data_IF_376789526873
#
_entry.id   IF_376789526873
#
_cell.length_a   1.000
_cell.length_b   1.000
_cell.length_c   1.000
_cell.angle_alpha   90.00
_cell.angle_beta   90.00
_cell.angle_gamma   90.00
#
_symmetry.space_group_name_H-M   'P 1'
#
loop_
_entity.id
_entity.type
_entity.pdbx_description
1 polymer ?
#
# COMPACT_ATOMS: atom_id res chain seq x y z
N UNK A 1 2.85 23.23 1.52
CA UNK A 1 2.08 22.65 1.43
C UNK A 1 2.89 21.51 2.39
N UNK A 2 2.41 20.94 3.32
CA UNK A 2 3.07 19.77 4.02
C UNK A 2 1.74 18.52 4.08
N UNK A 3 2.25 17.37 4.45
CA UNK A 3 0.77 16.37 4.52
C UNK A 3 1.40 15.45 5.55
N UNK A 4 0.16 15.32 6.03
CA UNK A 4 0.65 14.60 7.58
C UNK A 4 0.38 13.31 6.71
N UNK A 5 1.01 11.67 7.44
CA UNK A 5 0.41 10.51 6.79
C UNK A 5 0.77 9.90 8.10
N UNK A 6 -0.24 9.39 8.83
CA UNK A 6 -0.74 8.33 9.75
C UNK A 6 -1.00 6.81 9.32
N UNK A 7 -0.27 6.13 10.26
CA UNK A 7 -0.23 4.64 10.22
C UNK A 7 -1.69 4.65 11.25
N UNK A 8 -3.00 3.81 11.03
CA UNK A 8 -4.05 3.81 11.85
C UNK A 8 -4.00 2.26 12.53
N UNK A 9 -4.12 1.65 13.71
CA UNK A 9 -4.12 0.88 14.30
C UNK A 9 -5.45 0.13 13.74
N UNK A 10 -4.61 -1.49 13.49
CA UNK A 10 -5.61 -2.58 12.87
C UNK A 10 -6.97 -2.51 13.89
N UNK A 11 -8.41 -2.72 13.47
CA UNK A 11 -9.12 -2.91 14.07
C UNK A 11 -8.83 -4.21 14.83
N UNK A 12 -9.73 -4.24 16.27
CA UNK A 12 -10.06 -5.19 17.43
C UNK A 12 -11.10 -6.05 17.20
N UNK A 13 -11.81 -6.91 16.55
CA UNK A 13 -13.31 -6.73 16.54
C UNK A 13 -13.77 -7.57 17.59
N UNK A 14 -13.37 -8.23 19.22
CA UNK A 14 -13.76 -8.08 19.96
C UNK A 14 -13.96 -7.15 20.78
N UNK A 15 -13.52 -5.98 20.36
CA UNK A 15 -13.89 -4.42 21.34
C UNK A 15 -14.82 -4.00 20.34
N UNK A 16 -16.07 -3.30 21.57
CA UNK A 16 -16.89 -2.82 20.95
C UNK A 16 -16.04 -1.09 20.89
N UNK A 17 -16.96 -0.31 19.37
CA UNK A 17 -16.36 0.64 19.07
C UNK A 17 -16.33 1.88 19.83
N UNK A 18 -16.93 1.68 21.18
CA UNK A 18 -17.13 2.93 21.97
C UNK A 18 -16.14 2.86 23.21
N UNK A 19 -15.70 1.65 23.03
CA UNK A 19 -14.45 1.10 23.93
C UNK A 19 -13.27 0.98 23.52
N UNK A 20 -13.31 1.44 22.21
CA UNK A 20 -11.77 1.27 21.78
C UNK A 20 -10.98 2.56 21.56
N UNK A 21 -9.63 2.26 22.76
CA UNK A 21 -8.73 3.30 22.93
C UNK A 21 -7.71 3.26 21.98
N UNK A 22 -7.62 4.71 21.53
CA UNK A 22 -6.41 5.17 20.49
C UNK A 22 -5.00 4.98 21.49
N UNK A 23 -4.11 4.07 20.16
CA UNK A 23 -3.12 3.65 21.04
C UNK A 23 -2.40 5.36 20.51
N UNK A 24 -1.27 5.15 20.63
CA UNK A 24 -0.07 6.44 19.65
C UNK A 24 0.03 5.57 18.28
N UNK A 25 -0.18 6.59 17.53
CA UNK A 25 -0.08 6.53 16.28
C UNK A 25 1.24 6.69 15.73
N UNK A 26 1.29 6.08 14.85
CA UNK A 26 2.81 5.95 13.84
C UNK A 26 2.57 7.28 12.30
N UNK A 27 3.43 8.10 12.95
CA UNK A 27 2.88 9.26 11.65
C UNK A 27 4.49 9.64 11.05
N UNK A 28 4.42 10.55 9.95
CA UNK A 28 5.04 11.17 9.12
C UNK A 28 4.39 12.54 8.29
N UNK A 29 5.48 13.50 8.82
CA UNK A 29 4.98 14.64 8.07
C UNK A 29 5.83 15.27 6.81
N UNK A 30 5.76 15.13 5.57
CA UNK A 30 6.47 15.70 4.84
C UNK A 30 6.06 17.08 4.12
N UNK A 31 7.04 17.84 3.75
CA UNK A 31 6.80 18.92 2.74
C UNK A 31 6.45 17.92 1.02
N UNK A 32 6.11 19.50 0.31
CA UNK A 32 5.62 20.23 -0.88
C UNK A 32 6.02 18.90 -1.66
N UNK A 33 7.66 18.48 -1.60
CA UNK A 33 9.07 18.08 -2.06
C UNK A 33 8.78 16.83 -2.11
N UNK A 34 8.17 16.19 -0.59
CA UNK A 34 8.08 14.61 -0.34
C UNK A 34 9.55 14.38 0.64
N UNK A 35 9.90 15.29 1.37
CA UNK A 35 10.92 15.00 2.15
C UNK A 35 10.56 14.75 3.44
N UNK A 36 10.36 14.11 4.57
CA UNK A 36 10.23 14.18 5.84
C UNK A 36 11.01 15.26 6.46
N UNK A 37 10.12 15.80 7.23
CA UNK A 37 9.89 16.96 7.97
C UNK A 37 10.15 16.48 10.02
N UNK A 38 9.28 15.49 9.96
CA UNK A 38 9.13 14.83 11.20
C UNK A 38 8.31 13.33 10.92
N UNK A 39 9.12 12.36 11.24
CA UNK A 39 8.34 11.11 11.61
C UNK A 39 8.54 10.95 13.44
N UNK A 40 7.54 9.67 13.98
CA UNK A 40 7.58 9.56 15.26
C UNK A 40 6.06 8.81 15.37
N UNK A 41 5.73 8.89 17.01
CA UNK A 41 4.93 8.11 17.34
C UNK A 41 4.16 9.30 18.03
N UNK A 42 2.66 9.44 18.24
CA UNK A 42 2.59 10.29 19.29
C UNK A 42 0.32 9.94 19.19
N UNK A 43 0.06 10.26 20.27
CA UNK A 43 -1.16 10.55 20.31
C UNK A 43 -2.09 11.65 19.25
N UNK A 44 -3.74 10.94 19.05
CA UNK A 44 -4.48 11.62 18.20
C UNK A 44 -4.69 13.28 18.30
N UNK A 45 -4.35 13.67 19.42
CA UNK A 45 -4.51 15.30 19.77
C UNK A 45 -3.12 15.90 19.77
N UNK A 46 -2.62 15.11 20.06
CA UNK A 46 -0.44 15.48 19.54
C UNK A 46 -0.09 15.60 17.92
N UNK A 47 -1.00 14.76 17.09
CA UNK A 47 -0.51 15.12 16.14
C UNK A 47 -0.09 16.06 15.57
N UNK A 48 1.16 16.60 14.85
CA UNK A 48 0.81 17.86 13.50
C UNK A 48 0.23 18.04 12.28
N UNK A 49 -0.17 19.77 12.63
CA UNK A 49 -0.92 20.19 11.73
C UNK A 49 -0.12 19.85 10.00
N UNK A 50 -1.01 19.45 9.03
CA UNK A 50 -0.97 19.85 7.65
C UNK A 50 -1.92 20.35 7.29
N UNK A 51 -1.56 20.78 5.75
CA UNK A 51 -2.83 20.87 4.51
C UNK A 51 -3.69 20.10 4.74
N UNK A 52 -3.55 18.60 4.56
CA UNK A 52 -3.61 17.42 4.72
C UNK A 52 -3.58 16.21 4.86
N UNK A 53 -4.16 15.62 4.94
CA UNK A 53 -4.10 14.01 6.34
C UNK A 53 -4.52 12.68 5.27
N UNK A 54 -3.22 11.93 5.36
CA UNK A 54 -3.49 11.37 4.82
C UNK A 54 -3.57 9.31 5.36
N UNK A 55 -4.64 8.79 5.64
CA UNK A 55 -4.22 7.72 6.83
C UNK A 55 -4.43 6.19 6.09
N UNK A 56 -3.22 5.73 6.68
CA UNK A 56 -2.85 4.57 6.38
C UNK A 56 -3.94 3.42 6.59
N UNK A 57 -4.91 2.52 6.01
CA UNK A 57 -5.98 1.84 7.00
C UNK A 57 -4.99 0.10 6.68
N UNK A 58 -5.00 -0.22 7.91
CA UNK A 58 -4.35 -1.54 7.86
C UNK A 58 -5.05 -2.81 7.09
N UNK A 59 -4.17 -3.23 6.27
CA UNK A 59 -4.58 -4.44 5.23
C UNK A 59 -5.52 -5.49 5.69
N UNK A 60 -5.79 -6.01 7.15
CA UNK A 60 -6.54 -6.43 7.70
C UNK A 60 -7.99 -6.02 7.99
N UNK A 61 -8.13 -4.64 7.54
CA UNK A 61 -9.82 -4.53 7.74
C UNK A 61 -10.22 -3.65 6.72
N UNK A 62 -9.50 -4.05 5.48
CA UNK A 62 -9.74 -3.75 3.68
C UNK A 62 -10.00 -5.03 3.34
N UNK A 63 -11.08 -5.20 2.77
CA UNK A 63 -11.24 -5.85 1.73
C UNK A 63 -10.52 -5.06 0.17
N UNK A 64 -9.50 -5.73 -0.18
CA UNK A 64 -9.19 -5.36 -1.53
C UNK A 64 -10.00 -6.70 -2.91
N UNK A 65 -11.04 -6.47 -3.69
CA UNK A 65 -11.31 -7.22 -4.91
C UNK A 65 -11.84 -6.85 -6.34
N UNK A 66 -10.92 -7.44 -6.87
CA UNK A 66 -11.06 -7.46 -8.22
C UNK A 66 -12.37 -7.12 -8.75
N UNK A 67 -13.55 -7.21 -8.98
CA UNK A 67 -14.92 -6.78 -9.90
C UNK A 67 -15.50 -6.51 -11.18
N UNK A 68 -16.00 -7.30 -12.06
CA UNK A 68 -16.80 -6.36 -13.06
C UNK A 68 -18.07 -5.55 -12.56
N UNK A 69 -17.51 -4.17 -12.88
CA UNK A 69 -18.11 -3.22 -12.70
C UNK A 69 -19.32 -2.50 -14.13
N UNK A 70 -20.21 -2.50 -13.23
CA UNK A 70 -21.33 -2.12 -14.59
C UNK A 70 -21.02 -0.49 -15.31
N UNK A 71 -21.61 -0.31 -16.42
CA UNK A 71 -21.14 1.11 -16.97
C UNK A 71 -22.31 1.79 -16.46
N UNK A 72 -22.37 1.75 -15.03
CA UNK A 72 -23.28 2.90 -14.72
C UNK A 72 -22.55 4.21 -14.14
N UNK A 73 -23.30 5.44 -13.67
CA UNK A 73 -22.18 6.28 -13.32
C UNK A 73 -23.06 6.84 -12.06
N UNK A 74 -22.80 7.92 -10.77
CA UNK A 74 -22.96 8.34 -9.89
C UNK A 74 -24.10 7.56 -8.78
N UNK A 75 -24.95 7.61 -8.79
CA UNK A 75 -26.11 7.19 -7.51
C UNK A 75 -26.20 6.19 -7.88
N UNK A 76 -26.68 4.99 -9.47
CA UNK A 76 -27.13 4.09 -10.15
C UNK A 76 -25.87 3.17 -9.82
N UNK A 77 -24.59 3.84 -9.53
CA UNK A 77 -23.65 3.31 -9.68
C UNK A 77 -23.21 2.96 -8.42
N UNK A 78 -23.68 3.21 -7.37
CA UNK A 78 -23.77 3.50 -5.56
C UNK A 78 -24.45 2.43 -5.28
N UNK A 79 -26.02 2.42 -5.42
CA UNK A 79 -26.87 1.66 -5.35
C UNK A 79 -26.80 -0.26 -5.59
N UNK A 80 -25.64 -0.24 -6.86
CA UNK A 80 -25.50 -1.36 -7.18
C UNK A 80 -23.92 -2.15 -6.71
N UNK A 81 -23.75 -1.39 -6.19
CA UNK A 81 -22.04 -1.59 -5.32
C UNK A 81 -22.50 -2.85 -4.63
N UNK A 82 -23.31 -2.84 -3.83
CA UNK A 82 -23.84 -3.60 -2.46
C UNK A 82 -23.88 -5.52 -3.16
N UNK A 83 -24.33 -4.96 -4.13
CA UNK A 83 -24.80 -6.76 -5.28
C UNK A 83 -23.83 -6.77 -5.57
N UNK A 84 -22.71 -6.23 -5.89
CA UNK A 84 -21.19 -6.92 -6.82
C UNK A 84 -20.48 -8.09 -5.31
N UNK A 85 -20.10 -6.55 -4.41
CA UNK A 85 -19.56 -7.48 -3.35
C UNK A 85 -20.23 -8.46 -2.46
N UNK A 86 -21.76 -8.98 -2.47
CA UNK A 86 -22.50 -9.48 -1.33
C UNK A 86 -22.17 -10.91 -1.39
N UNK A 87 -21.32 -11.60 -2.37
CA UNK A 87 -20.99 -12.89 -2.36
C UNK A 87 -19.96 -13.07 -1.65
N UNK A 88 -19.11 -11.82 -1.75
CA UNK A 88 -17.82 -12.44 -1.05
C UNK A 88 -17.56 -11.66 0.41
N UNK A 89 -18.72 -10.93 1.22
CA UNK A 89 -18.69 -10.54 2.01
C UNK A 89 -19.40 -11.49 3.18
N UNK A 90 -18.76 -11.80 4.56
CA UNK A 90 -19.72 -12.58 5.86
C UNK A 90 -20.47 -11.64 6.08
N UNK A 91 -20.31 -10.07 6.34
CA UNK A 91 -21.42 -9.27 6.60
C UNK A 91 -22.21 -8.87 5.92
N UNK A 92 -23.28 -7.62 6.20
CA UNK A 92 -24.32 -6.94 5.29
C UNK A 92 -23.93 -6.43 4.41
N UNK A 93 -23.72 -6.14 3.39
CA UNK A 93 -23.07 -5.44 2.19
C UNK A 93 -23.51 -3.92 2.29
N UNK A 94 -24.71 -3.52 3.47
CA UNK A 94 -25.24 -2.30 3.50
C UNK A 94 -24.70 -2.04 4.47
N UNK A 95 -24.28 -2.41 5.40
CA UNK A 95 -23.03 -2.18 6.36
C UNK A 95 -21.69 -1.59 6.08
N UNK A 96 -21.19 -2.25 5.05
CA UNK A 96 -19.79 -1.79 4.42
C UNK A 96 -19.92 -0.34 3.75
N UNK A 97 -18.66 0.68 3.66
CA UNK A 97 -18.33 1.68 2.77
C UNK A 97 -16.99 0.94 1.91
N UNK A 98 -17.76 1.62 0.49
CA UNK A 98 -17.34 0.93 -1.01
C UNK A 98 -16.51 1.89 -1.74
N UNK A 99 -15.38 1.40 -1.67
CA UNK A 99 -14.88 2.72 -2.50
C UNK A 99 -14.43 1.80 -3.74
N UNK A 100 -14.02 2.52 -4.99
CA UNK A 100 -13.74 2.27 -6.41
C UNK A 100 -12.69 2.71 -6.73
N UNK A 101 -11.40 2.07 -7.46
CA UNK A 101 -10.60 2.41 -7.71
C UNK A 101 -10.70 3.36 -9.61
N UNK A 102 -9.92 4.41 -8.72
CA UNK A 102 -10.24 5.09 -10.24
C UNK A 102 -9.88 4.28 -11.84
N UNK A 103 -8.87 3.99 -11.48
CA UNK A 103 -7.65 2.91 -12.66
C UNK A 103 -8.62 1.95 -12.87
N UNK A 104 -8.99 1.31 -13.88
CA UNK A 104 -9.72 -0.17 -14.24
C UNK A 104 -7.91 -0.97 -14.34
N UNK A 105 -8.25 -2.55 -14.17
CA UNK A 105 -7.34 -3.38 -14.51
C UNK A 105 -7.65 -3.48 -15.80
N UNK A 106 -6.18 -3.95 -16.66
CA UNK A 106 -6.35 -4.41 -18.25
C UNK A 106 -7.23 -5.16 -18.34
N UNK A 107 -7.64 -6.18 -17.76
CA UNK A 107 -9.15 -6.83 -18.13
C UNK A 107 -9.94 -6.67 -18.02
N UNK A 108 -10.60 -5.03 -17.96
CA UNK A 108 -11.79 -4.27 -17.70
C UNK A 108 -12.10 -4.55 -16.49
N UNK A 109 -12.06 -5.17 -15.43
CA UNK A 109 -11.90 -5.09 -13.73
C UNK A 109 -11.46 -3.96 -13.46
N UNK A 110 -12.30 -3.46 -12.31
CA UNK A 110 -12.44 -2.47 -11.29
C UNK A 110 -11.69 -3.10 -10.19
N UNK A 111 -10.74 -2.89 -9.09
CA UNK A 111 -10.25 -2.69 -7.71
C UNK A 111 -11.37 -2.39 -6.83
N UNK A 112 -12.75 -2.81 -6.15
CA UNK A 112 -13.13 -2.45 -4.84
C UNK A 112 -12.52 -2.26 -3.86
N UNK A 113 -12.59 -1.38 -2.76
CA UNK A 113 -12.41 -1.58 -1.41
C UNK A 113 -13.35 -1.26 -0.48
N UNK A 114 -13.38 -2.23 0.31
CA UNK A 114 -14.64 -2.00 1.36
C UNK A 114 -14.01 -2.26 2.69
N UNK A 115 -14.50 -1.37 2.96
CA UNK A 115 -14.49 -1.19 5.21
C UNK A 115 -15.66 -1.40 5.70
N UNK A 116 -15.70 -1.86 7.10
CA UNK A 116 -16.72 -1.24 8.04
C UNK A 116 -17.14 0.34 7.88
N UNK A 117 -18.36 0.53 7.69
CA UNK A 117 -18.84 1.60 7.63
C UNK A 117 -18.97 3.06 9.29
N UNK A 118 -19.26 1.94 9.82
CA UNK A 118 -19.84 2.81 11.23
C UNK A 118 -18.11 3.03 12.26
N UNK A 119 -17.21 1.82 11.76
CA UNK A 119 -16.08 2.11 12.19
C UNK A 119 -15.18 2.90 11.64
N UNK A 120 -15.04 3.21 10.15
CA UNK A 120 -14.45 3.96 9.56
C UNK A 120 -15.01 4.85 9.70
N UNK A 121 -16.02 5.74 9.35
CA UNK A 121 -17.38 6.60 10.20
C UNK A 121 -16.35 7.34 11.24
N UNK A 122 -16.28 6.52 12.38
CA UNK A 122 -15.98 6.93 13.71
C UNK A 122 -14.07 7.57 13.92
N UNK A 123 -13.23 6.97 12.97
CA UNK A 123 -12.05 7.47 12.70
C UNK A 123 -12.26 8.65 11.99
N UNK A 124 -12.86 9.01 10.70
CA UNK A 124 -13.17 10.09 9.85
C UNK A 124 -13.30 11.30 11.30
N UNK A 125 -14.43 10.94 12.26
CA UNK A 125 -15.32 12.00 12.76
C UNK A 125 -13.84 12.24 14.14
N UNK A 126 -12.96 10.84 14.84
CA UNK A 126 -12.22 11.26 15.52
C UNK A 126 -11.00 12.37 14.57
N UNK A 127 -10.57 12.05 13.80
CA UNK A 127 -9.67 13.03 13.23
C UNK A 127 -10.37 14.33 13.10
N UNK A 128 -11.57 14.44 12.22
CA UNK A 128 -12.01 15.70 12.19
C UNK A 128 -12.63 16.76 13.37
N UNK A 129 -12.70 15.74 14.89
CA UNK A 129 -12.81 16.35 16.13
C UNK A 129 -11.80 16.96 16.13
N UNK A 130 -10.62 16.42 16.28
CA UNK A 130 -8.95 16.75 16.91
C UNK A 130 -8.77 17.68 15.56
N UNK A 131 -9.22 18.17 14.67
CA UNK A 131 -8.85 19.09 13.97
C UNK A 131 -8.14 19.11 13.01
N UNK A 132 -8.14 17.83 12.47
CA UNK A 132 -7.29 17.45 10.97
C UNK A 132 -8.73 17.41 9.66
N UNK A 133 -8.01 18.00 8.33
CA UNK A 133 -8.52 18.37 7.21
C UNK A 133 -8.06 17.85 5.94
N UNK A 134 -8.75 17.81 5.07
CA UNK A 134 -8.69 17.06 3.87
C UNK A 134 -8.31 15.55 4.18
N UNK A 135 -9.11 14.81 4.85
CA UNK A 135 -8.86 13.52 4.87
C UNK A 135 -8.68 12.86 3.59
N UNK A 136 -7.76 11.59 3.76
CA UNK A 136 -8.01 10.75 2.46
C UNK A 136 -7.51 9.39 3.17
N UNK A 137 -8.09 8.34 2.84
CA UNK A 137 -7.45 6.58 3.00
C UNK A 137 -6.87 6.13 2.38
N UNK A 138 -6.37 5.31 2.28
CA UNK A 138 -5.48 4.29 1.68
C UNK A 138 -5.06 3.62 1.88
N UNK A 139 -6.22 2.26 1.48
CA UNK A 139 -4.90 0.48 2.16
C UNK A 139 -3.51 0.36 2.25
N UNK A 140 -3.09 0.27 3.43
CA UNK A 140 -2.34 -0.55 3.50
C UNK A 140 -1.03 -1.03 1.98
N UNK A 141 -1.66 -1.84 1.54
CA UNK A 141 -1.23 -2.87 0.39
C UNK A 141 -0.89 -2.04 -0.58
N UNK A 142 -1.98 -0.62 -1.03
CA UNK A 142 -1.67 0.24 -2.07
C UNK A 142 -0.36 1.63 -1.60
N UNK A 143 -0.17 0.96 -0.78
CA UNK A 143 1.21 2.17 -0.57
C UNK A 143 2.70 1.19 -1.54
N UNK A 144 2.31 -0.02 -1.34
CA UNK A 144 3.74 -0.99 -1.86
C UNK A 144 3.89 -0.38 -3.20
N UNK A 145 5.24 -0.12 -3.42
CA UNK A 145 5.57 -0.02 -4.98
C UNK A 145 5.10 -1.47 -5.52
N UNK A 146 4.54 -0.65 -6.99
CA UNK A 146 4.10 -1.81 -7.81
C UNK A 146 5.80 -2.79 -8.19
N UNK A 147 5.03 -3.87 -8.22
CA UNK A 147 6.77 -4.91 -8.75
C UNK A 147 6.94 -4.74 -9.98
N UNK A 148 8.31 -4.49 -10.16
CA UNK A 148 9.14 -4.54 -11.32
C UNK A 148 8.68 -5.45 -12.08
N UNK A 149 7.78 -5.13 -13.06
CA UNK A 149 7.59 -6.13 -14.59
C UNK A 149 8.70 -7.02 -14.38
N UNK A 150 8.71 -8.36 -14.34
CA UNK A 150 9.64 -9.28 -14.22
C UNK A 150 10.11 -9.15 -15.93
N UNK A 151 11.09 -8.59 -16.58
CA UNK A 151 11.05 -9.26 -17.48
C UNK A 151 10.63 -10.52 -18.78
N UNK A 152 9.76 -10.44 -19.58
CA UNK A 152 9.67 -11.89 -19.77
C UNK A 152 10.71 -12.38 -20.26
N UNK A 153 10.94 -13.37 -19.04
CA UNK A 153 11.65 -15.19 -19.38
C UNK A 153 11.73 -15.30 -20.88
N UNK A 154 12.74 -15.42 -21.28
CA UNK A 154 13.18 -15.91 -23.07
C UNK A 154 12.76 -17.16 -22.41
N UNK A 155 11.22 -17.11 -23.58
CA UNK A 155 10.69 -18.49 -23.43
C UNK A 155 11.58 -19.40 -24.28
N UNK A 156 12.29 -21.07 -23.61
CA UNK A 156 12.55 -21.35 -23.81
C UNK A 156 11.86 -22.46 -24.77
N UNK A 157 12.10 -22.74 -26.30
CA UNK A 157 11.30 -22.94 -27.16
C UNK A 157 11.48 -24.76 -26.73
N UNK A 158 10.79 -25.30 -26.68
CA UNK A 158 10.73 -26.34 -26.80
C UNK A 158 12.31 -27.72 -27.37
N UNK A 159 13.28 -27.92 -26.76
CA UNK A 159 13.79 -28.91 -27.72
C UNK A 159 12.92 -30.29 -27.47
N UNK A 160 13.06 -30.75 -28.15
CA UNK A 160 12.42 -32.44 -28.61
C UNK A 160 13.69 -33.05 -28.18
N UNK A 161 13.35 -34.65 -27.60
CA UNK A 161 13.97 -35.49 -27.61
C UNK A 161 15.42 -36.03 -27.61
N UNK A 162 16.48 -35.87 -26.43
CA UNK A 162 16.45 -37.69 -26.16
C UNK A 162 17.97 -37.36 -25.16
N UNK A 163 17.64 -38.35 -24.06
CA UNK A 163 18.50 -38.50 -23.14
C UNK A 163 19.25 -40.29 -24.05
N UNK A 164 21.14 -40.28 -23.69
CA UNK A 164 21.11 -40.82 -22.41
C UNK A 164 22.05 -40.56 -21.44
N UNK A 165 22.49 -40.90 -20.27
CA UNK A 165 23.14 -40.87 -19.42
C UNK A 165 24.57 -41.22 -19.46
N UNK A 166 25.54 -40.74 -19.07
CA UNK A 166 26.99 -41.63 -18.30
C UNK A 166 27.53 -40.15 -17.58
N UNK A 167 27.40 -40.50 -15.71
CA UNK A 167 28.44 -39.68 -15.06
C UNK A 167 29.65 -40.19 -14.94
N UNK A 168 30.35 -38.77 -14.17
CA UNK A 168 31.35 -38.47 -13.83
C UNK A 168 32.22 -37.26 -13.41
N UNK A 169 32.05 -36.65 -12.91
CA UNK A 169 33.26 -35.51 -12.36
C UNK A 169 34.18 -34.44 -12.85
N UNK A 170 33.94 -33.53 -12.79
CA UNK A 170 35.30 -32.67 -12.17
C UNK A 170 35.27 -31.28 -12.74
N UNK A 171 35.42 -30.40 -12.09
CA UNK A 171 36.15 -28.76 -12.21
C UNK A 171 36.36 -28.07 -14.01
N UNK A 172 35.65 -26.80 -13.65
CA UNK A 172 36.38 -26.12 -15.13
C UNK A 172 34.97 -25.38 -15.48
N UNK A 173 34.60 -23.72 -14.08
CA UNK A 173 34.27 -22.50 -15.33
C UNK A 173 35.14 -22.51 -16.42
N UNK A 174 34.42 -22.24 -17.26
CA UNK A 174 35.31 -21.01 -17.81
C UNK A 174 34.28 -19.87 -18.45
N UNK A 175 34.97 -18.84 -18.36
CA UNK A 175 34.49 -17.16 -18.22
C UNK A 175 33.71 -17.09 -20.21
N UNK A 176 32.83 -16.71 -19.99
CA UNK A 176 32.24 -15.90 -21.67
C UNK A 176 31.79 -14.71 -21.33
N UNK A 177 33.12 -13.41 -21.62
CA UNK A 177 32.04 -12.24 -22.29
C UNK A 177 31.42 -12.65 -23.26
N UNK A 178 30.50 -11.86 -23.76
CA UNK A 178 31.21 -11.01 -24.48
C UNK A 178 29.92 -9.61 -24.51
N UNK A 179 30.78 -8.05 -23.97
CA UNK A 179 30.18 -7.43 -24.91
C UNK A 179 29.23 -6.51 -25.24
N UNK A 180 28.84 -5.28 -24.57
CA UNK A 180 27.46 -4.45 -25.15
C UNK A 180 26.62 -4.06 -24.59
N UNK A 181 27.22 -2.88 -23.85
CA UNK A 181 26.45 -1.81 -23.37
C UNK A 181 25.63 -1.08 -24.64
N UNK A 182 24.38 -0.72 -24.11
CA UNK A 182 23.59 0.44 -24.37
C UNK A 182 23.76 0.98 -23.10
N UNK A 183 24.00 1.83 -23.30
CA UNK A 183 23.26 3.32 -22.00
C UNK A 183 22.02 3.45 -22.34
N UNK A 184 21.14 2.58 -20.89
CA UNK A 184 19.80 2.65 -20.81
C UNK A 184 19.22 3.78 -20.21
N UNK A 185 18.93 5.42 -20.77
CA UNK A 185 18.75 6.59 -20.54
C UNK A 185 17.77 5.80 -18.69
N UNK A 186 18.00 7.24 -17.70
CA UNK A 186 17.19 6.60 -16.18
C UNK A 186 16.37 7.40 -17.22
N UNK A 187 15.29 6.41 -16.94
CA UNK A 187 13.84 6.59 -16.67
C UNK A 187 13.34 6.95 -15.33
N UNK A 188 13.13 7.80 -15.34
CA UNK A 188 12.64 9.24 -14.29
C UNK A 188 11.44 8.63 -13.72
N UNK A 189 11.90 7.87 -12.37
CA UNK A 189 10.67 7.64 -11.60
C UNK A 189 10.08 8.82 -10.88
N UNK A 190 8.94 8.70 -10.46
CA UNK A 190 8.19 9.28 -9.56
C UNK A 190 9.40 8.85 -8.55
N UNK A 191 9.51 10.08 -7.52
CA UNK A 191 9.89 9.44 -6.55
C UNK A 191 9.03 8.92 -5.27
N UNK A 192 8.98 7.14 -5.60
CA UNK A 192 8.28 6.67 -4.11
C UNK A 192 9.29 6.70 -3.02
N UNK A 193 8.11 7.32 -2.16
CA UNK A 193 8.23 7.57 -0.84
C UNK A 193 7.75 6.14 0.23
N UNK A 194 8.87 5.53 -0.23
CA UNK A 194 9.31 3.85 0.15
C UNK A 194 9.30 4.32 1.86
N UNK A 195 8.04 4.21 2.75
CA UNK A 195 7.72 4.32 4.06
C UNK A 195 8.40 2.83 4.51
N UNK A 196 9.82 2.72 5.07
CA UNK A 196 10.12 1.31 5.67
C UNK A 196 9.39 1.91 6.94
N UNK A 197 8.27 1.15 7.78
CA UNK A 197 8.14 0.74 9.25
C UNK A 197 8.53 0.26 9.82
N UNK A 198 9.82 0.02 9.85
CA UNK A 198 10.93 -0.82 10.68
C UNK A 198 11.25 -0.60 12.24
N UNK A 199 11.19 -1.56 12.75
CA UNK A 199 11.03 -1.29 14.63
C UNK A 199 12.85 -0.47 14.47
N UNK A 200 12.86 1.01 15.38
CA UNK A 200 14.24 1.59 15.63
C UNK A 200 14.60 0.98 16.87
N UNK A 201 16.14 -0.18 16.89
CA UNK A 201 16.77 -0.07 17.78
C UNK A 201 17.81 0.93 17.05
N UNK A 202 17.90 1.88 17.50
CA UNK A 202 19.17 2.66 17.42
C UNK A 202 20.03 1.69 17.75
N UNK A 203 21.04 2.57 16.80
CA UNK A 203 22.53 2.53 16.77
C UNK A 203 22.83 3.58 15.88
N UNK A 204 23.44 4.64 17.30
CA UNK A 204 24.26 5.94 16.43
C UNK A 204 25.20 5.70 15.94
N UNK A 205 25.91 6.00 15.42
CA UNK A 205 27.51 6.23 14.67
C UNK A 205 27.50 7.51 15.36
N UNK A 206 28.59 7.35 16.44
CA UNK A 206 29.58 8.55 16.85
C UNK A 206 30.38 8.82 15.94
N UNK A 207 30.32 10.07 15.72
CA UNK A 207 31.26 11.03 14.71
C UNK A 207 33.03 11.18 15.86
N UNK A 208 33.69 10.39 15.61
CA UNK A 208 35.48 10.60 16.07
C UNK A 208 35.88 11.74 15.74
N UNK A 209 35.83 12.99 16.24
CA UNK A 209 37.15 14.16 15.31
C UNK A 209 38.53 13.29 15.76
N UNK A 210 39.00 13.08 14.56
CA UNK A 210 40.26 13.21 14.80
C UNK A 210 41.34 14.53 14.73
N UNK A 211 42.17 14.53 15.37
CA UNK A 211 42.71 16.05 15.57
C UNK A 211 43.78 16.12 14.42
#
# INVERSE_FOLDING_TARGET
>A
MSTLIVSLPPREPAVPLQEWQWPELPFMLVDKAGHVQRAGRAALSLLPRASATVLIVAARDVLLLAASVPPLKGPKLRQALPNIVEDQLIQDPLGCHIALDPVALPDGRRVLGVVDRAWFRAICDAFTAAGHRQLRAVPATRCLPAPLAAAPAPSAAPADDDAPDIAAAADGLPLASPTGTPLAEPLVRPAAVAAVLGVATAVEPALVEAG
#
